data_IF_217341729414
#
_entry.id   IF_217341729414
#
_cell.length_a   1.000
_cell.length_b   1.000
_cell.length_c   1.000
_cell.angle_alpha   90.00
_cell.angle_beta   90.00
_cell.angle_gamma   90.00
#
_symmetry.space_group_name_H-M   'P 1'
#
loop_
_entity.id
_entity.type
_entity.pdbx_description
1 polymer ?
#
# COMPACT_ATOMS: atom_id res chain seq x y z
N UNK A 1 -32.66 -29.85 39.48
CA UNK A 1 -31.83 -28.58 39.38
C UNK A 1 -30.93 -28.38 38.26
N UNK A 2 -31.36 -27.71 37.32
CA UNK A 2 -30.77 -27.73 36.02
C UNK A 2 -30.16 -26.68 36.35
N UNK A 3 -28.97 -25.90 35.96
CA UNK A 3 -27.50 -25.29 35.94
C UNK A 3 -27.98 -24.32 34.80
N UNK A 4 -28.75 -22.97 34.98
CA UNK A 4 -28.24 -22.55 33.62
C UNK A 4 -27.11 -21.69 33.44
N UNK A 5 -25.71 -22.43 32.66
CA UNK A 5 -24.71 -21.38 32.55
C UNK A 5 -25.05 -20.09 31.46
N UNK A 6 -25.01 -19.10 32.00
CA UNK A 6 -24.99 -18.50 30.88
C UNK A 6 -23.40 -17.69 30.56
N UNK A 7 -23.11 -18.19 29.17
CA UNK A 7 -21.98 -17.71 28.25
C UNK A 7 -22.21 -15.65 28.19
N UNK A 8 -20.96 -15.31 28.95
CA UNK A 8 -20.75 -14.38 28.32
C UNK A 8 -20.09 -14.02 27.43
N UNK A 9 -20.48 -13.66 26.13
CA UNK A 9 -19.61 -13.49 24.71
C UNK A 9 -19.26 -12.30 25.02
N UNK A 10 -18.00 -11.88 25.84
CA UNK A 10 -16.85 -10.49 25.55
C UNK A 10 -17.05 -10.21 24.20
N UNK A 11 -17.70 -9.11 23.79
CA UNK A 11 -17.70 -8.56 22.33
C UNK A 11 -16.54 -7.35 22.74
N UNK A 12 -15.47 -8.37 21.68
CA UNK A 12 -14.09 -7.51 21.38
C UNK A 12 -14.58 -6.08 20.54
N UNK A 13 -15.34 -5.17 20.71
CA UNK A 13 -15.55 -3.85 20.49
C UNK A 13 -13.62 -3.36 20.04
N UNK A 14 -13.43 -4.07 18.69
CA UNK A 14 -12.34 -3.21 17.90
C UNK A 14 -12.55 -1.49 17.85
N UNK A 15 -12.03 -1.09 19.03
CA UNK A 15 -11.81 0.50 18.80
C UNK A 15 -11.42 0.86 17.50
N UNK A 16 -12.37 1.56 16.66
CA UNK A 16 -11.68 2.25 15.35
C UNK A 16 -10.95 3.19 15.49
N UNK A 17 -9.55 3.10 16.19
CA UNK A 17 -8.47 3.88 16.07
C UNK A 17 -8.02 4.40 14.90
N UNK A 18 -7.32 5.72 14.76
CA UNK A 18 -6.83 6.46 13.58
C UNK A 18 -5.82 5.23 13.09
N UNK A 19 -5.37 5.49 11.34
CA UNK A 19 -4.08 4.61 11.05
C UNK A 19 -3.22 5.09 11.48
N UNK A 20 -2.02 3.89 11.69
CA UNK A 20 -0.64 4.68 12.29
C UNK A 20 -0.01 4.89 11.22
N UNK A 21 1.35 6.09 11.42
CA UNK A 21 2.01 6.44 10.30
C UNK A 21 2.60 5.15 10.12
N UNK A 22 3.08 5.59 9.02
CA UNK A 22 4.24 4.61 8.36
C UNK A 22 5.76 5.08 8.59
N UNK A 23 6.71 4.32 8.77
CA UNK A 23 8.12 4.95 9.90
C UNK A 23 9.32 4.76 8.18
N UNK A 24 9.57 6.07 8.11
CA UNK A 24 10.58 5.97 6.73
C UNK A 24 11.84 6.07 7.53
N UNK A 25 12.81 5.99 6.91
CA UNK A 25 14.68 6.04 7.03
C UNK A 25 14.83 7.55 6.16
N UNK A 26 15.40 8.50 6.98
CA UNK A 26 16.21 9.36 6.70
C UNK A 26 17.70 9.53 6.19
N UNK A 27 18.09 10.16 5.01
CA UNK A 27 19.47 9.92 5.19
C UNK A 27 20.21 9.82 6.31
N UNK A 28 19.87 10.97 7.37
CA UNK A 28 21.22 10.78 8.27
C UNK A 28 21.21 10.18 9.15
N UNK A 29 19.91 8.49 8.98
CA UNK A 29 19.85 7.41 9.78
C UNK A 29 18.32 8.06 10.62
N UNK A 30 17.59 8.97 10.67
CA UNK A 30 16.97 9.13 11.41
C UNK A 30 15.51 8.50 11.34
N UNK A 31 14.54 8.70 12.06
CA UNK A 31 13.31 8.25 11.32
C UNK A 31 12.14 9.25 11.54
N UNK A 32 11.50 9.46 10.30
CA UNK A 32 10.05 10.11 10.00
C UNK A 32 9.04 9.31 10.08
N UNK A 33 8.01 9.76 10.91
CA UNK A 33 6.49 9.62 10.86
C UNK A 33 6.14 10.13 9.65
N UNK A 34 5.53 9.07 8.63
CA UNK A 34 4.84 9.89 7.88
C UNK A 34 2.79 9.38 7.81
N UNK A 35 2.08 10.45 7.39
CA UNK A 35 0.92 9.77 7.74
C UNK A 35 0.28 9.75 6.48
N UNK A 36 -0.91 8.81 6.57
CA UNK A 36 -1.53 8.34 5.01
C UNK A 36 -1.79 9.13 3.95
N UNK A 37 -1.84 10.77 4.42
CA UNK A 37 -2.54 11.28 3.65
C UNK A 37 -1.70 12.60 2.96
N UNK A 38 -0.34 11.88 3.55
CA UNK A 38 1.26 11.44 2.68
C UNK A 38 1.80 10.37 1.83
N UNK A 39 1.17 9.28 1.26
CA UNK A 39 1.64 8.09 1.23
C UNK A 39 1.07 8.30 -0.32
N UNK A 40 1.09 9.15 -0.51
CA UNK A 40 0.55 9.24 -2.31
C UNK A 40 1.54 8.47 -3.57
N UNK A 41 1.40 8.42 -4.52
CA UNK A 41 2.28 7.87 -5.85
C UNK A 41 1.64 8.36 -7.03
N UNK A 42 2.46 9.17 -7.62
CA UNK A 42 2.46 9.86 -9.02
C UNK A 42 1.98 8.92 -10.35
N UNK A 43 1.66 9.27 -11.27
CA UNK A 43 1.29 8.95 -12.31
C UNK A 43 2.82 8.47 -12.86
N UNK A 44 3.58 9.60 -12.82
CA UNK A 44 5.30 9.18 -13.60
C UNK A 44 5.62 8.36 -12.48
N UNK A 45 5.38 8.01 -11.50
CA UNK A 45 6.49 7.14 -10.48
C UNK A 45 5.39 5.40 -11.16
N UNK A 46 4.38 5.43 -11.18
CA UNK A 46 3.49 4.28 -11.84
C UNK A 46 3.96 3.79 -13.08
N UNK A 47 4.12 4.80 -13.78
CA UNK A 47 4.66 4.29 -14.95
C UNK A 47 5.97 4.04 -15.21
N UNK A 48 7.10 4.26 -14.38
CA UNK A 48 8.04 3.96 -14.08
C UNK A 48 8.36 2.40 -13.52
N UNK A 49 7.51 2.69 -12.45
CA UNK A 49 7.48 1.49 -12.21
C UNK A 49 7.04 0.05 -12.73
N UNK A 50 6.10 0.19 -13.58
CA UNK A 50 5.66 -0.92 -14.58
C UNK A 50 6.44 -1.34 -16.22
N UNK A 51 7.38 -0.07 -16.48
CA UNK A 51 8.12 -0.11 -16.94
C UNK A 51 9.11 -1.55 -16.49
N UNK A 52 9.67 -0.98 -15.59
CA UNK A 52 10.44 -1.71 -14.64
C UNK A 52 10.03 -3.13 -14.99
N UNK A 53 8.48 -3.34 -14.46
CA UNK A 53 8.35 -4.54 -14.12
C UNK A 53 8.51 -5.22 -15.58
N UNK A 54 7.72 -4.61 -16.41
CA UNK A 54 7.83 -5.16 -18.19
C UNK A 54 9.77 -5.83 -18.45
N UNK A 55 10.80 -4.97 -17.81
CA UNK A 55 12.13 -5.57 -17.56
C UNK A 55 11.89 -7.15 -17.66
N UNK A 56 11.28 -7.58 -16.58
CA UNK A 56 11.59 -8.69 -16.27
C UNK A 56 10.94 -9.82 -17.49
N UNK A 57 12.30 -10.71 -17.43
CA UNK A 57 11.77 -11.73 -18.69
C UNK A 57 10.23 -12.55 -18.36
N UNK A 58 10.33 -12.54 -16.77
CA UNK A 58 9.20 -13.40 -16.53
C UNK A 58 7.62 -12.58 -16.24
N UNK A 59 7.94 -11.10 -16.91
CA UNK A 59 6.61 -10.68 -16.97
C UNK A 59 5.83 -11.20 -18.31
N UNK A 60 4.24 -10.95 -17.79
CA UNK A 60 3.25 -11.34 -18.15
C UNK A 60 2.29 -10.12 -18.71
N UNK A 61 1.59 -10.19 -19.49
CA UNK A 61 0.81 -8.98 -19.58
C UNK A 61 -0.94 -9.12 -19.22
N UNK A 62 -0.74 -10.70 -18.47
CA UNK A 62 -2.25 -11.25 -17.83
C UNK A 62 -1.82 -11.42 -16.57
N UNK A 63 -1.32 -10.53 -16.04
CA UNK A 63 -0.55 -10.58 -14.44
C UNK A 63 -1.55 -9.40 -14.23
N UNK A 64 -2.54 -10.19 -12.51
CA UNK A 64 -3.24 -9.10 -12.46
C UNK A 64 -2.54 -8.33 -11.37
N UNK A 65 -3.00 -7.89 -10.37
CA UNK A 65 -2.39 -6.64 -9.29
C UNK A 65 -2.19 -7.34 -8.30
N UNK A 66 -2.24 -8.44 -7.89
CA UNK A 66 -2.06 -9.72 -6.89
C UNK A 66 -0.52 -9.65 -7.53
N UNK A 67 -0.41 -10.24 -8.97
CA UNK A 67 0.76 -10.86 -9.45
C UNK A 67 1.84 -9.60 -9.04
N UNK A 68 1.74 -8.87 -9.52
CA UNK A 68 2.21 -7.31 -9.37
C UNK A 68 3.07 -7.09 -7.78
N UNK A 69 1.60 -6.96 -7.19
CA UNK A 69 2.10 -7.36 -5.48
C UNK A 69 3.27 -8.13 -4.78
N UNK A 70 2.84 -9.05 -5.42
CA UNK A 70 3.34 -10.63 -5.01
C UNK A 70 4.85 -10.61 -5.83
N UNK A 71 4.94 -10.34 -6.43
CA UNK A 71 6.21 -10.36 -7.44
C UNK A 71 7.47 -9.33 -7.44
N UNK A 72 6.77 -8.10 -6.83
CA UNK A 72 7.78 -6.44 -7.36
C UNK A 72 7.48 -6.06 -6.06
N UNK A 73 5.83 -5.80 -6.04
CA UNK A 73 5.77 -4.83 -4.78
C UNK A 73 6.45 -5.36 -3.01
N UNK A 74 6.16 -6.61 -3.01
CA UNK A 74 6.59 -7.18 -1.91
C UNK A 74 7.98 -7.13 -1.89
N UNK A 75 8.96 -8.08 -2.53
CA UNK A 75 10.32 -7.86 -2.65
C UNK A 75 11.18 -6.58 -2.65
N UNK A 76 10.55 -5.39 -3.42
CA UNK A 76 11.01 -4.63 -3.19
C UNK A 76 10.77 -3.51 -1.65
N UNK A 77 9.71 -3.81 -1.30
CA UNK A 77 9.45 -3.27 0.18
C UNK A 77 9.85 -3.92 1.58
N UNK A 78 10.19 -5.63 1.02
CA UNK A 78 10.70 -6.29 2.17
C UNK A 78 11.67 -5.78 3.33
N UNK A 79 10.86 -5.89 4.70
CA UNK A 79 12.19 -5.21 5.67
C UNK A 79 11.98 -3.72 5.90
N UNK A 80 11.36 -3.05 4.87
CA UNK A 80 11.42 -1.17 5.32
C UNK A 80 10.23 -0.89 5.88
N UNK A 81 9.62 -1.33 6.45
CA UNK A 81 8.01 -0.82 7.09
C UNK A 81 6.85 -0.15 6.29
N UNK A 82 7.31 0.48 5.18
CA UNK A 82 6.77 1.23 4.79
C UNK A 82 6.29 0.60 3.29
N UNK A 83 5.34 1.23 2.59
CA UNK A 83 4.50 0.85 1.29
C UNK A 83 5.29 1.70 -0.02
N UNK A 84 5.31 0.64 -0.83
CA UNK A 84 6.10 1.32 -2.58
C UNK A 84 5.87 2.94 -2.67
N UNK A 85 4.62 3.38 -2.41
CA UNK A 85 4.86 4.73 -2.63
C UNK A 85 5.98 5.32 -1.97
N UNK A 86 5.67 5.29 -0.44
CA UNK A 86 7.39 6.09 0.24
C UNK A 86 8.42 5.36 0.03
N UNK A 87 8.70 4.32 -0.08
CA UNK A 87 9.76 3.65 -0.98
C UNK A 87 10.59 4.20 -1.92
N UNK A 88 9.31 4.53 -2.84
CA UNK A 88 10.56 5.92 -3.81
C UNK A 88 10.17 7.12 -3.23
N UNK A 89 9.07 7.71 -2.59
CA UNK A 89 9.18 9.17 -2.43
C UNK A 89 9.34 9.69 -1.15
N UNK A 90 9.75 8.31 -0.03
CA UNK A 90 10.18 9.00 1.38
C UNK A 90 10.89 10.06 1.93
N UNK A 91 11.56 10.33 0.98
CA UNK A 91 12.25 11.99 1.48
C UNK A 91 11.28 13.05 0.89
N UNK A 92 10.56 13.11 0.23
CA UNK A 92 9.74 14.19 0.10
C UNK A 92 8.21 13.49 -0.09
N UNK A 93 7.57 13.27 0.78
CA UNK A 93 6.20 12.13 -0.01
C UNK A 93 5.34 13.40 -0.25
N UNK A 94 4.34 12.45 -0.90
CA UNK A 94 3.53 13.33 -1.94
C UNK A 94 1.82 13.00 -1.11
N UNK A 95 1.87 14.49 -1.00
CA UNK A 95 -0.35 14.37 -0.35
C UNK A 95 -0.68 13.88 -1.61
N UNK A 96 -1.62 13.14 -0.79
CA UNK A 96 -2.78 12.52 -1.13
C UNK A 96 -4.10 13.02 -1.65
N UNK A 97 -4.36 13.17 -2.90
CA UNK A 97 -5.07 14.17 -3.37
C UNK A 97 -6.57 13.41 -4.24
N UNK A 98 -5.98 12.10 -4.65
CA UNK A 98 -7.02 10.79 -4.93
C UNK A 98 -7.40 9.56 -4.13
N UNK A 99 -8.00 9.32 -3.78
CA UNK A 99 -8.09 7.57 -3.16
C UNK A 99 -8.59 6.44 -4.69
N UNK A 100 -8.09 5.93 -4.83
CA UNK A 100 -8.00 4.76 -5.86
C UNK A 100 -7.81 3.20 -5.05
N UNK A 101 -9.27 2.98 -5.11
CA UNK A 101 -9.12 1.28 -4.60
C UNK A 101 -9.36 0.52 -6.05
N UNK A 102 -8.83 -0.77 -5.69
CA UNK A 102 -8.36 -1.57 -6.74
C UNK A 102 -9.28 -3.39 -6.47
N UNK A 103 -9.15 -3.82 -7.32
CA UNK A 103 -9.72 -5.18 -7.30
C UNK A 103 -8.51 -6.36 -7.39
N UNK A 104 -8.27 -7.22 -6.75
CA UNK A 104 -7.04 -7.94 -6.11
C UNK A 104 -6.96 -8.71 -8.06
N UNK A 105 -7.70 -9.16 -8.57
CA UNK A 105 -7.88 -10.38 -9.69
C UNK A 105 -8.11 -9.49 -11.10
N UNK A 106 -7.80 -8.22 -11.16
CA UNK A 106 -8.07 -7.42 -12.11
C UNK A 106 -6.63 -7.51 -13.19
N UNK A 107 -6.34 -6.81 -14.49
CA UNK A 107 -5.37 -6.67 -15.28
C UNK A 107 -4.27 -5.56 -14.56
N UNK A 108 -3.19 -6.07 -14.41
CA UNK A 108 -2.86 -4.75 -14.05
C UNK A 108 -2.29 -3.48 -14.83
N UNK A 109 -2.27 -3.97 -16.30
CA UNK A 109 -1.56 -3.31 -17.27
C UNK A 109 -3.11 -2.49 -17.54
N UNK A 110 -3.95 -2.85 -17.99
CA UNK A 110 -5.15 -2.31 -18.06
C UNK A 110 -5.78 -1.06 -16.82
N UNK A 111 -5.36 -1.93 -15.63
CA UNK A 111 -5.45 -1.17 -14.20
C UNK A 111 -4.67 0.13 -13.99
N UNK A 112 -3.13 0.56 -14.87
CA UNK A 112 -1.94 1.31 -15.29
C UNK A 112 -2.62 2.31 -15.99
N UNK A 113 -3.17 1.80 -17.24
CA UNK A 113 -3.59 2.40 -18.26
C UNK A 113 -4.75 2.89 -18.15
N UNK A 114 -5.46 2.81 -17.32
CA UNK A 114 -6.78 3.53 -16.71
C UNK A 114 -6.37 4.33 -16.16
N UNK A 115 -5.73 3.96 -14.94
CA UNK A 115 -4.97 5.28 -14.44
C UNK A 115 -4.61 6.90 -15.60
N UNK A 116 -3.48 6.22 -16.23
CA UNK A 116 -2.78 7.39 -16.65
C UNK A 116 -3.97 8.33 -18.03
N UNK A 117 -5.08 7.94 -17.91
CA UNK A 117 -5.52 8.43 -18.68
C UNK A 117 -7.07 8.76 -18.02
N UNK A 118 -6.62 8.84 -16.58
CA UNK A 118 -8.35 9.31 -16.04
C UNK A 118 -7.39 10.67 -15.13
N UNK A 119 -6.05 10.63 -14.69
CA UNK A 119 -5.55 11.31 -13.29
C UNK A 119 -4.50 12.34 -14.28
N UNK A 120 -4.01 13.58 -13.47
CA UNK A 120 -3.60 14.16 -13.92
C UNK A 120 -2.35 14.34 -13.43
N UNK A 121 -1.00 15.07 -13.80
CA UNK A 121 0.30 15.09 -13.38
C UNK A 121 0.79 15.37 -11.97
N UNK A 122 -0.11 16.14 -11.69
CA UNK A 122 -0.29 17.06 -10.16
C UNK A 122 -0.84 15.76 -9.50
N UNK A 123 -1.88 14.99 -9.65
CA UNK A 123 -2.42 14.34 -8.31
C UNK A 123 -1.42 13.43 -7.70
N UNK A 124 -1.77 12.84 -6.45
CA UNK A 124 -0.76 12.39 -5.29
C UNK A 124 -2.21 11.16 -5.22
N UNK A 125 -1.86 10.23 -6.07
CA UNK A 125 -3.09 8.85 -5.73
C UNK A 125 -2.78 8.29 -4.34
N UNK A 126 -3.99 7.85 -3.79
CA UNK A 126 -3.44 6.79 -2.60
C UNK A 126 -3.96 5.52 -3.34
N UNK A 127 -3.38 4.93 -3.81
CA UNK A 127 -3.35 3.18 -4.52
C UNK A 127 -3.47 2.30 -3.48
N UNK A 128 -4.51 1.50 -2.85
CA UNK A 128 -3.96 0.73 -1.60
C UNK A 128 -3.05 -0.28 -1.63
N UNK A 129 -2.63 -0.89 -3.13
CA UNK A 129 -1.91 -1.62 -3.47
C UNK A 129 -0.16 -1.14 -2.99
N UNK A 130 -0.13 -0.03 -3.49
CA UNK A 130 1.17 0.35 -3.51
C UNK A 130 1.78 1.31 -2.29
N UNK A 131 0.37 1.96 -1.34
CA UNK A 131 0.34 3.06 -0.57
C UNK A 131 0.81 2.27 0.94
N UNK A 132 -0.46 1.21 0.94
CA UNK A 132 -0.08 0.45 1.78
C UNK A 132 1.18 -0.70 2.11
N UNK A 133 1.84 -0.66 3.26
CA UNK A 133 2.81 -1.69 3.78
C UNK A 133 2.05 -3.23 3.01
N UNK A 134 2.72 -4.06 2.37
CA UNK A 134 1.94 -5.34 1.75
C UNK A 134 2.74 -5.96 2.54
N UNK A 135 3.84 -6.13 2.78
CA UNK A 135 5.28 -7.64 3.63
C UNK A 135 4.41 -8.19 4.58
N UNK A 136 3.75 -7.98 6.21
CA UNK A 136 3.41 -8.32 7.14
C UNK A 136 4.35 -9.02 7.77
N UNK A 137 5.66 -8.78 7.77
CA UNK A 137 6.94 -8.97 8.16
C UNK A 137 7.23 -8.76 9.74
N UNK A 138 6.79 -7.78 10.23
CA UNK A 138 6.74 -7.05 11.25
C UNK A 138 7.93 -5.46 11.54
N UNK A 139 7.56 -5.57 10.37
CA UNK A 139 8.49 -4.12 9.97
C UNK A 139 7.86 -2.74 10.11
N UNK A 140 6.83 -2.87 9.36
CA UNK A 140 5.65 -1.95 9.31
C UNK A 140 4.31 -2.34 10.44
N UNK A 141 3.65 -1.41 10.10
CA UNK A 141 1.76 -1.41 10.73
C UNK A 141 1.57 -2.57 10.50
N UNK A 142 0.66 -3.22 10.60
CA UNK A 142 0.12 -4.34 10.82
C UNK A 142 -1.38 -3.87 9.92
N UNK A 143 -2.17 -5.09 8.84
CA UNK A 143 -3.32 -4.35 8.68
C UNK A 143 -4.64 -3.77 9.10
N UNK A 144 -4.38 -4.49 10.23
CA UNK A 144 -5.86 -3.71 11.29
C UNK A 144 -4.99 -2.63 11.57
N UNK A 145 -3.61 -1.79 11.61
CA UNK A 145 -3.26 -0.72 11.61
C UNK A 145 -3.47 0.29 10.89
N UNK A 146 -3.54 -0.39 9.61
CA UNK A 146 -3.27 0.98 8.34
C UNK A 146 -5.01 1.37 7.96
N UNK A 147 -4.70 2.05 6.61
CA UNK A 147 -5.88 2.29 6.58
C UNK A 147 -6.85 1.95 5.73
N UNK A 148 -8.25 1.42 5.66
CA UNK A 148 -9.36 0.50 4.93
C UNK A 148 -9.82 1.33 4.10
#
# INVERSE_FOLDING_TARGET
KAQAMTHTVESCSVESGRAQPQRSRLDDGGIAEVWPEHWGISMAQCKDFLAECRKDPAWSEDYTLRDVVDKYVKPLTAGTGVGYALHLNGRCPLGVNIMVSHAWDENAGEFFEALERTVTHSDGMFICALSLYQCQDGCGPSIAQQPR
#
